data_IF_621218396726
#
_entry.id   IF_621218396726
#
_cell.length_a   1.000
_cell.length_b   1.000
_cell.length_c   1.000
_cell.angle_alpha   90.00
_cell.angle_beta   90.00
_cell.angle_gamma   90.00
#
_symmetry.space_group_name_H-M   'P 1'
#
loop_
_entity.id
_entity.type
_entity.pdbx_description
1 polymer ?
#
# COMPACT_ATOMS: atom_id res chain seq x y z
N UNK A 1 65.37 8.86 121.96
CA UNK A 1 65.10 8.42 123.46
C UNK A 1 64.46 9.71 124.04
N UNK A 2 63.64 9.30 124.61
CA UNK A 2 63.32 9.23 126.14
C UNK A 2 62.25 7.90 126.21
N UNK A 3 62.24 7.41 126.83
CA UNK A 3 63.36 7.01 127.88
C UNK A 3 63.73 8.18 128.64
N UNK A 4 62.41 9.25 128.98
CA UNK A 4 63.07 10.45 129.77
C UNK A 4 63.28 10.67 130.94
N UNK A 5 63.77 11.47 131.30
CA UNK A 5 64.55 11.63 132.65
C UNK A 5 64.57 13.04 132.72
N UNK A 6 63.69 13.57 133.54
CA UNK A 6 63.19 14.71 133.98
C UNK A 6 64.09 16.03 134.32
N UNK A 7 63.45 17.33 133.99
CA UNK A 7 64.12 18.77 134.93
C UNK A 7 63.44 20.03 135.18
N UNK A 8 63.53 21.14 136.18
CA UNK A 8 62.85 22.23 136.99
C UNK A 8 63.21 23.69 136.98
N UNK A 9 62.94 24.27 137.33
CA UNK A 9 63.16 26.11 138.35
C UNK A 9 63.82 27.64 137.70
N UNK A 10 63.27 29.06 137.31
CA UNK A 10 64.20 30.09 137.19
C UNK A 10 63.88 31.63 137.74
N UNK A 11 62.95 31.70 138.72
CA UNK A 11 61.92 33.00 138.64
C UNK A 11 62.60 34.22 139.28
N UNK A 12 63.81 34.89 139.31
CA UNK A 12 64.47 35.51 140.22
C UNK A 12 65.92 36.94 139.88
N UNK A 13 66.79 35.86 139.18
CA UNK A 13 68.10 37.38 139.05
C UNK A 13 67.67 37.88 137.81
N UNK A 14 66.79 37.35 136.59
CA UNK A 14 66.20 38.30 135.49
C UNK A 14 65.23 39.16 136.13
N UNK A 15 65.07 39.84 137.47
CA UNK A 15 64.46 40.75 137.91
C UNK A 15 65.54 41.61 138.90
N UNK A 16 66.13 41.71 138.29
CA UNK A 16 67.32 42.37 139.08
C UNK A 16 67.91 43.15 138.33
N UNK A 17 68.38 42.81 136.99
CA UNK A 17 68.81 43.25 135.41
C UNK A 17 67.89 44.52 135.65
N UNK A 18 66.72 44.02 135.33
CA UNK A 18 65.68 44.90 135.00
C UNK A 18 65.95 46.29 136.30
N UNK A 19 65.28 46.35 137.20
CA UNK A 19 65.50 47.14 138.53
C UNK A 19 66.96 47.99 138.16
N UNK A 20 68.19 46.82 138.38
CA UNK A 20 69.78 47.50 137.80
C UNK A 20 69.22 48.45 136.39
N UNK A 21 68.48 48.17 135.49
CA UNK A 21 68.61 49.53 134.33
C UNK A 21 67.70 50.46 134.65
N UNK A 22 66.37 50.19 135.24
CA UNK A 22 66.05 51.54 135.57
C UNK A 22 65.72 52.87 136.44
N UNK A 23 65.70 52.20 137.89
CA UNK A 23 66.42 53.24 138.97
C UNK A 23 68.14 53.23 138.15
N UNK A 24 68.36 52.65 137.37
CA UNK A 24 70.10 52.84 136.49
C UNK A 24 71.38 52.46 136.96
N UNK A 25 71.28 52.41 138.50
CA UNK A 25 71.89 51.71 139.48
C UNK A 25 72.18 50.07 139.37
N UNK A 26 72.93 49.90 138.00
CA UNK A 26 73.41 48.49 138.22
C UNK A 26 74.32 47.32 138.84
N UNK A 27 74.07 48.15 140.50
CA UNK A 27 74.71 47.17 141.32
C UNK A 27 73.95 46.10 142.33
N UNK A 28 72.21 47.01 142.12
CA UNK A 28 70.82 46.24 142.89
C UNK A 28 70.99 44.75 142.62
N UNK A 29 70.91 44.36 144.00
CA UNK A 29 70.44 42.75 143.95
C UNK A 29 69.51 42.49 144.87
N UNK A 30 68.70 41.54 144.66
CA UNK A 30 67.44 41.23 145.27
C UNK A 30 68.07 39.98 146.59
N UNK A 31 68.50 40.36 147.63
CA UNK A 31 68.39 39.39 148.93
C UNK A 31 67.76 40.18 150.65
N UNK A 32 67.23 39.26 151.22
CA UNK A 32 66.23 38.48 151.71
C UNK A 32 65.83 38.76 152.97
N UNK A 33 64.67 37.88 153.96
CA UNK A 33 64.58 37.60 154.87
C UNK A 33 63.48 35.85 155.21
N UNK A 34 62.92 35.55 156.40
CA UNK A 34 62.97 34.13 156.53
C UNK A 34 61.60 33.30 156.48
N UNK A 35 61.05 33.93 155.54
CA UNK A 35 59.84 33.83 155.69
C UNK A 35 59.18 34.56 154.09
N UNK A 36 57.46 34.53 153.74
CA UNK A 36 56.99 34.62 152.14
C UNK A 36 56.57 35.63 151.51
N UNK A 37 56.47 35.51 150.52
CA UNK A 37 55.47 36.78 149.91
C UNK A 37 56.57 38.33 149.58
N UNK A 38 57.64 37.76 149.74
CA UNK A 38 59.04 39.04 150.12
C UNK A 38 59.61 38.25 149.01
N UNK A 39 60.62 39.43 148.40
CA UNK A 39 61.64 39.41 148.04
C UNK A 39 62.83 41.09 148.28
N UNK A 40 63.63 41.40 149.27
CA UNK A 40 64.47 42.19 149.86
C UNK A 40 64.97 42.32 149.00
N UNK A 41 65.70 43.67 148.69
CA UNK A 41 66.79 44.41 147.17
C UNK A 41 67.24 45.24 147.89
N UNK A 42 68.62 45.07 147.09
CA UNK A 42 69.70 46.07 147.42
C UNK A 42 70.02 46.75 146.96
N UNK A 43 69.83 48.08 146.73
CA UNK A 43 70.17 49.40 145.45
C UNK A 43 70.29 50.81 146.00
N UNK A 44 71.26 51.41 145.40
CA UNK A 44 72.17 52.52 146.20
C UNK A 44 71.41 53.50 146.25
N UNK A 45 72.35 54.36 147.33
CA UNK A 45 72.11 55.76 148.22
C UNK A 45 71.64 56.91 147.82
N UNK A 46 71.72 57.73 146.84
CA UNK A 46 71.60 58.78 145.46
C UNK A 46 70.09 58.30 144.52
N UNK A 47 70.37 56.89 143.98
CA UNK A 47 68.75 56.37 143.31
C UNK A 47 67.68 56.22 144.08
N UNK A 48 67.57 56.15 145.26
CA UNK A 48 66.27 55.64 146.32
C UNK A 48 65.66 56.96 146.41
N UNK A 49 66.85 58.35 145.99
CA UNK A 49 66.04 59.63 146.25
C UNK A 49 64.99 59.76 145.34
N UNK A 50 65.41 59.52 143.79
CA UNK A 50 63.98 60.17 142.93
C UNK A 50 62.90 58.96 143.03
N UNK A 51 63.31 57.93 143.89
CA UNK A 51 62.02 57.03 143.42
C UNK A 51 61.45 57.03 144.77
N UNK A 52 62.21 57.46 146.49
CA UNK A 52 61.49 57.57 147.39
C UNK A 52 60.72 58.59 147.10
N UNK A 53 61.55 60.27 146.66
CA UNK A 53 60.55 61.00 146.07
C UNK A 53 59.41 60.91 145.21
N UNK A 54 59.71 59.83 144.07
CA UNK A 54 58.41 59.70 143.38
C UNK A 54 57.49 59.08 144.16
N UNK A 55 57.79 58.48 144.86
CA UNK A 55 56.91 57.75 145.92
C UNK A 55 55.89 58.96 147.23
N UNK A 56 56.88 59.96 146.97
CA UNK A 56 56.55 61.57 147.76
C UNK A 56 55.93 62.21 146.34
N UNK A 57 55.96 62.54 145.83
CA UNK A 57 54.91 63.62 144.50
C UNK A 57 53.99 63.65 144.75
N UNK A 58 52.84 62.48 145.25
CA UNK A 58 51.85 61.96 145.65
C UNK A 58 51.41 61.98 147.03
N UNK A 59 52.10 63.06 147.77
CA UNK A 59 51.77 63.48 149.35
C UNK A 59 52.61 64.76 149.30
N UNK A 60 52.08 65.93 150.03
CA UNK A 60 52.01 66.81 149.62
C UNK A 60 50.43 67.15 148.41
N UNK A 61 51.01 66.28 147.75
CA UNK A 61 49.46 65.89 146.79
C UNK A 61 48.26 65.15 148.17
N UNK A 62 48.49 65.35 149.40
CA UNK A 62 47.55 65.70 150.47
C UNK A 62 47.15 64.29 150.62
N UNK A 63 46.79 63.35 151.06
CA UNK A 63 45.88 63.62 152.45
C UNK A 63 44.92 63.78 152.05
N UNK A 64 44.28 62.65 152.07
CA UNK A 64 43.56 62.22 153.60
C UNK A 64 41.82 62.09 153.10
N UNK A 65 41.16 61.08 153.96
CA UNK A 65 41.75 60.67 155.19
C UNK A 65 41.81 59.70 156.00
N UNK A 66 42.22 58.59 154.70
CA UNK A 66 42.55 57.29 153.95
C UNK A 66 42.17 56.15 155.07
N UNK A 67 42.21 56.02 156.37
CA UNK A 67 41.77 54.27 156.71
C UNK A 67 40.54 54.10 157.07
N UNK A 68 39.48 54.98 156.98
CA UNK A 68 37.89 54.20 157.37
C UNK A 68 37.87 53.20 155.92
N UNK A 69 37.64 53.38 154.85
CA UNK A 69 37.39 53.28 153.70
C UNK A 69 38.02 51.56 152.93
N UNK A 70 39.26 51.65 153.52
CA UNK A 70 39.35 49.94 153.10
C UNK A 70 39.07 49.26 154.01
N UNK A 71 38.58 49.38 155.53
CA UNK A 71 37.96 47.90 156.42
C UNK A 71 36.78 47.86 155.85
N UNK A 72 36.16 48.90 155.74
CA UNK A 72 34.34 48.25 154.92
C UNK A 72 34.89 47.78 153.59
N UNK A 73 36.09 48.23 152.51
CA UNK A 73 36.56 47.52 151.52
C UNK A 73 36.73 46.17 151.94
N UNK A 74 37.44 45.54 152.54
CA UNK A 74 38.00 44.55 153.20
C UNK A 74 36.76 43.57 153.48
N UNK A 75 35.98 43.74 154.22
CA UNK A 75 34.90 43.03 154.71
C UNK A 75 33.58 43.32 153.73
N UNK A 76 33.78 43.78 152.45
CA UNK A 76 32.45 43.60 151.55
C UNK A 76 33.26 43.02 150.89
N UNK A 77 34.71 42.85 150.16
CA UNK A 77 35.49 42.04 149.55
C UNK A 77 35.38 40.36 150.15
N UNK A 78 35.63 40.35 151.42
CA UNK A 78 35.42 38.99 152.46
C UNK A 78 33.77 38.57 152.22
N UNK A 79 32.83 39.08 151.97
CA UNK A 79 31.77 39.04 151.55
C UNK A 79 31.77 38.30 150.16
N UNK A 80 32.18 39.47 149.20
CA UNK A 80 32.30 38.97 147.89
C UNK A 80 33.23 37.99 147.85
N UNK A 81 34.05 37.71 147.86
CA UNK A 81 35.45 36.79 147.87
C UNK A 81 34.26 35.14 148.33
N UNK A 82 33.50 35.66 149.49
CA UNK A 82 32.45 34.09 149.86
C UNK A 82 31.34 34.15 148.84
N UNK A 83 30.68 35.40 148.28
CA UNK A 83 30.03 34.93 146.89
C UNK A 83 30.36 34.49 145.90
N UNK A 84 31.70 34.88 145.19
CA UNK A 84 32.62 34.25 144.47
C UNK A 84 33.21 33.20 144.87
N UNK A 85 33.08 32.43 146.06
CA UNK A 85 33.36 30.95 146.08
C UNK A 85 31.93 30.20 146.29
N UNK A 86 31.00 30.55 146.62
CA UNK A 86 29.41 30.11 146.38
C UNK A 86 29.10 30.31 144.66
N UNK A 87 29.38 31.23 144.11
CA UNK A 87 29.90 30.86 142.67
C UNK A 87 30.78 30.62 141.70
N UNK A 88 32.07 29.85 142.78
CA UNK A 88 33.27 29.27 141.90
C UNK A 88 32.17 27.99 142.09
N UNK A 89 31.08 27.48 143.31
CA UNK A 89 30.66 26.29 143.64
C UNK A 89 29.55 26.01 143.21
N UNK A 90 29.14 27.11 142.06
CA UNK A 90 27.55 26.69 141.01
C UNK A 90 28.79 26.60 139.54
N UNK A 91 29.65 26.46 139.84
CA UNK A 91 30.67 26.20 138.50
C UNK A 91 30.82 24.24 138.81
N UNK A 92 29.90 23.70 137.71
CA UNK A 92 29.38 22.61 138.20
C UNK A 92 30.96 21.82 137.77
N UNK A 93 30.91 20.79 138.49
CA UNK A 93 31.88 19.48 138.34
C UNK A 93 31.35 17.97 138.76
N UNK A 94 30.85 17.34 137.87
CA UNK A 94 29.93 16.14 138.08
C UNK A 94 31.16 14.63 137.60
N UNK A 95 30.97 13.87 138.78
CA UNK A 95 30.95 12.64 138.94
C UNK A 95 31.11 11.67 138.00
N UNK A 96 32.31 10.77 137.86
CA UNK A 96 33.13 9.63 136.66
C UNK A 96 32.59 9.19 135.65
N UNK A 97 31.04 9.26 135.45
CA UNK A 97 30.32 8.80 134.09
C UNK A 97 30.66 10.38 132.75
N UNK A 98 31.22 10.99 133.50
CA UNK A 98 31.45 12.45 132.27
C UNK A 98 32.75 12.08 131.93
N UNK A 99 33.94 11.64 132.72
CA UNK A 99 35.38 11.21 131.80
C UNK A 99 35.18 10.80 130.18
N UNK A 100 34.49 9.44 130.57
CA UNK A 100 33.94 8.62 129.28
C UNK A 100 32.99 9.48 128.55
N UNK A 101 32.28 10.51 128.73
CA UNK A 101 31.84 11.35 128.10
C UNK A 101 32.59 12.41 127.23
N UNK A 102 33.50 13.05 128.18
CA UNK A 102 34.64 13.67 127.57
C UNK A 102 35.29 13.70 126.68
N UNK A 103 36.15 12.03 126.89
CA UNK A 103 37.15 11.63 125.84
C UNK A 103 36.46 11.05 124.42
N UNK A 104 34.86 10.88 124.96
CA UNK A 104 33.98 10.86 123.34
C UNK A 104 33.59 12.16 123.49
N UNK A 105 33.63 13.04 123.72
CA UNK A 105 33.45 14.72 123.05
C UNK A 105 34.86 14.99 122.32
N UNK A 106 36.21 14.32 122.91
CA UNK A 106 37.35 14.49 122.26
C UNK A 106 37.61 14.14 120.83
N UNK A 107 36.76 12.60 121.30
CA UNK A 107 37.32 11.77 119.40
C UNK A 107 36.08 12.08 118.99
N UNK A 108 34.90 13.39 119.33
CA UNK A 108 34.21 13.39 118.41
C UNK A 108 34.56 14.90 118.06
N UNK A 109 35.36 15.63 118.64
CA UNK A 109 36.00 16.84 118.51
C UNK A 109 37.08 15.84 117.02
N UNK A 110 37.80 15.47 117.68
CA UNK A 110 38.68 14.75 116.75
C UNK A 110 38.30 14.41 115.46
N UNK A 111 37.64 13.90 115.59
CA UNK A 111 36.71 13.56 114.52
C UNK A 111 36.07 14.49 113.37
N UNK A 112 35.35 15.74 114.22
CA UNK A 112 35.21 16.43 113.52
C UNK A 112 36.43 17.43 112.76
N UNK A 113 37.94 17.31 113.40
CA UNK A 113 38.68 17.82 112.86
C UNK A 113 39.32 17.36 111.89
N UNK A 114 39.05 15.71 112.05
CA UNK A 114 39.72 14.80 110.73
C UNK A 114 38.69 15.28 109.76
N UNK A 115 37.36 15.11 110.35
CA UNK A 115 36.64 15.40 108.69
C UNK A 115 36.48 16.91 108.00
N UNK A 116 36.99 17.72 108.82
CA UNK A 116 37.46 18.97 108.55
C UNK A 116 39.13 18.70 107.67
N UNK A 117 40.13 18.23 108.57
CA UNK A 117 40.91 18.21 107.31
C UNK A 117 40.64 17.37 106.06
N UNK A 118 39.39 15.95 105.98
CA UNK A 118 39.14 15.65 105.20
C UNK A 118 38.88 16.27 103.57
N UNK A 119 37.52 17.61 104.41
CA UNK A 119 36.99 18.00 103.57
C UNK A 119 38.17 19.34 102.81
N UNK A 120 39.02 19.54 103.37
CA UNK A 120 40.29 20.48 102.87
C UNK A 120 41.04 19.77 101.97
N UNK A 121 41.64 18.53 102.06
CA UNK A 121 41.94 17.14 101.67
C UNK A 121 41.24 17.46 100.18
N UNK A 122 40.31 16.90 100.49
CA UNK A 122 38.68 17.23 99.24
C UNK A 122 38.93 18.37 98.54
N UNK A 123 38.52 19.60 99.10
CA UNK A 123 38.55 20.57 98.55
C UNK A 123 40.11 21.23 98.07
N UNK A 124 41.23 20.73 98.65
CA UNK A 124 42.69 20.93 97.66
C UNK A 124 42.89 19.99 96.69
N UNK A 125 42.58 18.85 96.52
CA UNK A 125 42.39 17.84 95.34
C UNK A 125 40.97 18.56 94.55
N UNK A 126 40.53 18.96 94.90
CA UNK A 126 39.47 19.33 93.69
C UNK A 126 40.02 20.90 92.92
N UNK A 127 40.80 21.67 93.80
CA UNK A 127 41.18 23.16 93.39
C UNK A 127 42.71 22.40 92.58
N UNK A 128 43.63 21.44 92.87
CA UNK A 128 44.08 21.16 92.07
C UNK A 128 43.87 20.50 90.47
N UNK A 129 42.67 19.15 90.88
CA UNK A 129 42.01 19.34 90.07
C UNK A 129 41.40 20.36 88.89
N UNK A 130 41.07 21.43 89.44
CA UNK A 130 40.27 22.99 88.57
C UNK A 130 41.92 23.19 87.86
N UNK A 131 42.97 23.53 88.82
CA UNK A 131 44.45 23.72 88.33
C UNK A 131 44.47 22.96 87.06
N UNK A 132 44.98 21.92 87.38
CA UNK A 132 44.95 21.04 86.56
C UNK A 132 44.27 21.37 84.87
N UNK A 133 42.93 21.83 85.14
CA UNK A 133 42.21 21.65 84.06
C UNK A 133 42.41 22.99 83.31
N UNK A 134 42.67 24.24 84.31
CA UNK A 134 43.21 25.61 83.94
C UNK A 134 44.45 25.45 83.09
N UNK A 135 45.50 24.61 83.49
CA UNK A 135 46.71 24.27 83.11
C UNK A 135 46.99 23.96 81.45
N UNK A 136 45.73 22.97 81.60
CA UNK A 136 45.49 21.99 80.10
C UNK A 136 44.65 23.61 79.22
N UNK A 137 43.79 24.54 79.72
CA UNK A 137 43.48 25.25 78.33
C UNK A 137 45.01 26.07 78.58
N UNK A 138 45.10 26.49 79.14
CA UNK A 138 46.40 27.48 79.20
C UNK A 138 47.23 27.02 77.93
N UNK A 139 47.51 25.66 77.75
CA UNK A 139 48.32 24.95 77.20
C UNK A 139 47.83 24.91 76.16
N UNK A 140 46.39 24.36 75.75
CA UNK A 140 45.96 24.57 74.06
C UNK A 140 45.99 25.84 74.03
N UNK A 141 45.83 26.88 74.33
CA UNK A 141 45.89 28.08 74.37
C UNK A 141 47.04 28.89 74.06
N UNK A 142 48.14 28.36 74.40
CA UNK A 142 49.53 28.59 74.11
C UNK A 142 49.99 27.71 72.71
N UNK A 143 49.28 26.89 72.43
CA UNK A 143 49.50 25.67 71.05
C UNK A 143 49.15 26.74 69.72
N UNK A 144 47.63 27.16 70.30
CA UNK A 144 47.03 27.97 69.50
C UNK A 144 47.79 29.21 69.08
N UNK A 145 48.35 29.99 69.60
CA UNK A 145 48.77 31.10 69.99
C UNK A 145 50.62 30.99 69.12
N UNK A 146 51.20 30.10 68.99
CA UNK A 146 52.06 29.55 69.01
C UNK A 146 51.96 28.89 67.50
N UNK A 147 51.08 28.08 66.90
CA UNK A 147 50.89 27.98 65.49
C UNK A 147 49.99 29.66 65.01
N UNK A 148 49.45 30.64 65.66
CA UNK A 148 49.35 31.48 65.09
C UNK A 148 50.15 32.52 65.10
N UNK A 149 51.67 32.67 65.71
CA UNK A 149 52.91 33.08 65.87
C UNK A 149 53.19 32.36 64.28
N UNK A 150 53.29 31.11 64.13
CA UNK A 150 54.00 30.15 62.81
C UNK A 150 53.21 30.70 61.63
N UNK A 151 51.96 31.16 61.66
CA UNK A 151 50.97 31.41 60.22
C UNK A 151 51.56 33.11 60.02
N UNK A 152 51.45 33.63 60.77
CA UNK A 152 51.70 35.23 61.00
C UNK A 152 53.63 35.42 60.34
N UNK A 153 54.81 34.63 61.01
CA UNK A 153 56.27 34.45 60.93
C UNK A 153 56.10 34.00 59.16
N UNK A 154 55.02 33.33 58.61
CA UNK A 154 54.87 32.72 57.34
C UNK A 154 54.82 33.76 56.21
N UNK A 155 53.54 34.36 56.79
CA UNK A 155 52.97 35.57 56.25
C UNK A 155 54.04 36.98 55.92
N UNK A 156 54.95 37.12 57.50
CA UNK A 156 55.46 38.05 57.16
C UNK A 156 56.62 37.82 56.19
N UNK A 157 56.89 36.50 55.69
CA UNK A 157 58.17 35.99 55.07
C UNK A 157 57.74 35.92 53.78
N UNK A 158 56.90 35.77 53.79
CA UNK A 158 55.97 36.02 52.45
C UNK A 158 55.52 37.08 52.13
N UNK A 159 55.27 38.73 53.15
CA UNK A 159 55.12 39.82 52.53
C UNK A 159 56.92 40.39 52.24
N UNK A 160 57.33 40.01 52.91
CA UNK A 160 58.81 39.91 52.57
C UNK A 160 59.89 39.41 51.32
N UNK A 161 59.49 38.71 50.57
CA UNK A 161 59.49 38.19 49.71
C UNK A 161 58.81 38.73 48.94
N UNK A 162 57.50 39.33 48.86
CA UNK A 162 57.04 40.39 48.24
C UNK A 162 57.15 42.06 47.92
N UNK A 163 57.49 41.97 49.08
CA UNK A 163 58.60 43.12 49.31
C UNK A 163 60.21 43.35 48.74
N UNK A 164 60.51 41.96 48.36
CA UNK A 164 62.02 41.92 47.98
C UNK A 164 61.54 41.99 46.43
N UNK A 165 60.70 41.30 46.07
CA UNK A 165 60.65 40.98 44.34
C UNK A 165 59.62 42.94 43.97
N UNK A 166 59.29 43.26 44.94
CA UNK A 166 58.23 44.84 44.50
C UNK A 166 59.90 45.67 44.60
N UNK A 167 61.00 45.53 45.23
CA UNK A 167 61.68 46.07 45.31
C UNK A 167 62.86 45.81 44.17
N UNK A 168 62.83 44.92 43.27
CA UNK A 168 63.78 44.20 42.33
C UNK A 168 62.86 44.58 41.32
N UNK A 169 61.70 44.69 41.38
CA UNK A 169 60.62 45.39 40.63
C UNK A 169 60.83 46.92 40.16
N UNK A 170 60.53 47.33 41.22
CA UNK A 170 60.79 49.13 41.17
C UNK A 170 62.72 49.66 40.79
N UNK A 171 63.34 48.91 41.14
CA UNK A 171 64.85 48.70 41.00
C UNK A 171 65.13 48.58 39.61
N UNK A 172 64.11 47.70 39.06
CA UNK A 172 64.26 47.66 37.52
C UNK A 172 63.28 48.81 36.50
N UNK A 173 61.92 49.19 37.24
CA UNK A 173 61.77 50.13 36.87
C UNK A 173 62.28 51.47 37.04
N UNK A 174 63.37 51.39 38.17
CA UNK A 174 63.79 52.92 37.99
C UNK A 174 65.49 52.82 37.51
N UNK A 175 65.73 51.62 36.81
CA UNK A 175 66.59 51.90 35.46
C UNK A 175 65.78 52.03 34.55
N UNK A 176 64.69 51.53 34.46
CA UNK A 176 63.94 51.87 32.93
C UNK A 176 63.21 53.38 32.73
N UNK A 177 63.16 54.21 34.20
CA UNK A 177 62.90 54.93 34.60
C UNK A 177 64.23 55.98 34.00
N UNK A 178 65.26 55.30 34.65
CA UNK A 178 66.71 56.76 34.08
C UNK A 178 67.10 56.34 32.22
N UNK A 179 66.47 55.19 31.80
CA UNK A 179 66.98 54.97 30.55
C UNK A 179 65.19 55.06 29.37
N UNK A 180 64.50 56.18 30.01
CA UNK A 180 63.08 57.01 28.73
C UNK A 180 64.29 57.68 27.75
N UNK A 181 63.89 56.94 26.61
CA UNK A 181 64.25 57.49 25.19
C UNK A 181 62.98 58.68 25.12
N UNK A 182 63.65 59.76 24.46
CA UNK A 182 62.96 61.02 24.12
C UNK A 182 61.10 60.32 23.64
N UNK A 183 60.67 61.26 23.85
CA UNK A 183 58.87 61.04 22.66
C UNK A 183 58.90 61.37 21.79
N UNK A 184 59.90 60.57 20.75
CA UNK A 184 60.20 60.16 19.16
C UNK A 184 59.92 58.51 19.70
N UNK A 185 60.72 57.72 20.41
CA UNK A 185 60.13 56.43 20.20
C UNK A 185 59.01 55.76 20.34
N UNK A 186 57.90 56.54 21.51
CA UNK A 186 56.90 56.02 21.65
C UNK A 186 56.00 56.52 20.39
N UNK A 187 56.18 57.91 19.49
CA UNK A 187 55.28 57.91 18.48
C UNK A 187 55.81 56.91 16.87
N UNK A 188 56.81 56.89 17.21
CA UNK A 188 57.12 55.61 15.77
C UNK A 188 56.59 53.94 16.27
N UNK A 189 56.47 53.53 17.34
CA UNK A 189 56.06 52.31 17.50
C UNK A 189 54.51 52.70 17.16
N UNK A 190 53.54 53.25 17.81
CA UNK A 190 51.83 54.18 17.53
C UNK A 190 51.76 53.88 15.84
N UNK A 191 53.08 54.82 15.25
CA UNK A 191 53.27 54.68 13.60
C UNK A 191 53.43 53.12 13.62
N UNK A 192 54.18 52.19 14.02
CA UNK A 192 54.42 51.06 13.26
C UNK A 192 53.41 50.34 12.87
N UNK A 193 52.55 50.43 14.18
CA UNK A 193 51.06 49.63 14.63
C UNK A 193 50.17 50.21 13.61
N UNK A 194 49.84 51.28 13.68
CA UNK A 194 49.24 52.39 12.52
C UNK A 194 49.58 51.83 11.35
N UNK A 195 50.64 51.33 10.86
CA UNK A 195 51.20 50.97 9.57
C UNK A 195 50.47 49.27 9.52
N UNK A 196 51.06 48.69 10.43
CA UNK A 196 50.47 47.30 10.02
C UNK A 196 48.52 47.23 9.93
N UNK A 197 47.96 47.99 11.20
CA UNK A 197 46.54 47.64 10.82
C UNK A 197 45.60 48.37 9.48
N UNK A 198 46.76 49.83 9.02
CA UNK A 198 46.84 49.83 7.31
C UNK A 198 47.04 48.93 6.44
N UNK A 199 48.07 48.35 6.43
CA UNK A 199 48.15 46.85 5.66
C UNK A 199 47.30 46.07 6.06
N UNK A 200 46.56 45.76 6.94
CA UNK A 200 45.55 44.83 7.30
C UNK A 200 44.47 45.12 6.74
N UNK A 201 43.98 46.40 6.59
CA UNK A 201 42.75 47.14 6.50
C UNK A 201 42.84 47.11 4.86
N UNK A 202 44.17 47.55 3.98
CA UNK A 202 44.24 47.21 2.84
C UNK A 202 43.91 45.93 2.50
N UNK A 203 44.54 44.67 2.97
CA UNK A 203 44.14 43.38 2.71
C UNK A 203 42.42 42.79 2.82
N UNK A 204 42.17 43.54 3.88
CA UNK A 204 40.57 43.06 4.03
C UNK A 204 40.18 43.70 2.62
N UNK A 205 40.15 45.42 2.69
CA UNK A 205 39.16 46.08 0.82
C UNK A 205 39.86 45.14 -0.18
N UNK A 206 40.77 44.30 -0.51
CA UNK A 206 41.07 43.59 -1.30
C UNK A 206 40.04 42.52 -1.58
N UNK A 207 40.21 42.02 -0.30
CA UNK A 207 39.57 40.32 -0.43
C UNK A 207 37.95 40.97 -0.19
N UNK A 208 37.43 41.94 0.08
CA UNK A 208 36.07 42.85 -0.47
C UNK A 208 35.61 43.06 -1.22
N UNK A 209 36.47 43.51 -2.29
CA UNK A 209 36.64 43.77 -3.55
C UNK A 209 37.05 42.58 -4.45
N UNK A 210 37.36 41.24 -3.85
CA UNK A 210 37.58 40.12 -4.61
C UNK A 210 36.30 39.66 -4.72
N UNK A 211 35.72 39.44 -3.46
CA UNK A 211 34.34 38.77 -2.85
C UNK A 211 33.11 39.75 -3.65
N UNK A 212 33.32 41.19 -3.78
CA UNK A 212 32.52 41.31 -5.04
C UNK A 212 32.26 40.87 -6.17
N UNK A 213 33.65 41.19 -6.98
CA UNK A 213 33.31 40.39 -7.98
C UNK A 213 33.56 39.16 -8.17
N UNK A 214 34.00 38.35 -7.34
CA UNK A 214 33.23 37.07 -7.63
C UNK A 214 31.42 36.64 -7.58
N UNK A 215 30.84 37.69 -6.95
CA UNK A 215 29.64 37.64 -6.19
C UNK A 215 28.80 38.33 -7.16
N UNK A 216 29.52 39.16 -8.13
CA UNK A 216 29.11 39.55 -9.10
C UNK A 216 28.72 38.51 -10.66
N UNK A 217 30.02 37.75 -10.42
CA UNK A 217 29.85 36.72 -11.72
C UNK A 217 29.33 36.00 -11.60
N UNK A 218 29.46 35.57 -9.93
CA UNK A 218 28.15 34.06 -9.79
C UNK A 218 26.93 34.37 -10.10
N UNK A 219 26.35 36.10 -9.84
CA UNK A 219 24.96 36.03 -10.42
C UNK A 219 24.92 35.95 -11.60
N UNK A 220 25.82 36.51 -12.72
CA UNK A 220 25.64 36.75 -14.03
C UNK A 220 25.75 35.22 -14.86
N UNK A 221 26.54 33.89 -14.14
CA UNK A 221 26.58 32.71 -14.49
C UNK A 221 25.37 32.43 -13.83
N UNK A 222 24.66 32.27 -12.79
CA UNK A 222 23.14 32.31 -12.24
C UNK A 222 22.02 32.83 -13.25
N UNK A 223 22.20 34.23 -13.57
CA UNK A 223 21.08 34.17 -15.00
C UNK A 223 21.68 33.48 -16.40
N UNK A 224 22.72 33.36 -16.58
CA UNK A 224 22.77 32.36 -17.86
C UNK A 224 22.17 31.19 -17.65
N UNK A 225 23.01 30.35 -16.67
CA UNK A 225 22.17 28.39 -16.56
C UNK A 225 20.31 28.77 -16.22
N UNK A 226 19.85 30.26 -15.58
CA UNK A 226 18.14 30.20 -15.79
C UNK A 226 17.79 30.33 -17.18
N UNK A 227 18.20 31.31 -17.90
CA UNK A 227 18.30 31.21 -19.41
C UNK A 227 18.13 29.73 -20.03
N UNK A 228 19.45 28.93 -20.01
CA UNK A 228 19.73 27.71 -20.54
C UNK A 228 18.39 26.89 -20.04
N UNK A 229 18.22 27.09 -18.93
CA UNK A 229 16.75 25.95 -18.21
C UNK A 229 15.53 26.19 -19.14
N UNK A 230 15.14 27.43 -18.96
CA UNK A 230 14.02 28.35 -19.38
C UNK A 230 14.25 27.35 -21.13
N UNK A 231 14.94 27.85 -21.65
CA UNK A 231 14.99 27.57 -23.06
C UNK A 231 14.96 25.93 -23.11
N UNK A 232 15.76 24.89 -22.40
CA UNK A 232 15.41 23.54 -22.82
C UNK A 232 14.42 23.40 -22.18
N UNK A 233 13.56 24.04 -21.39
CA UNK A 233 12.18 23.73 -20.69
C UNK A 233 11.19 24.04 -22.02
N UNK A 234 11.06 25.09 -23.07
CA UNK A 234 10.46 25.28 -24.13
C UNK A 234 11.10 24.24 -25.36
N UNK A 235 12.38 24.17 -25.29
CA UNK A 235 12.70 22.75 -26.19
C UNK A 235 11.67 21.33 -25.84
N UNK A 236 11.80 20.73 -24.75
CA UNK A 236 10.95 19.88 -23.78
C UNK A 236 9.39 20.16 -24.59
N UNK A 237 8.92 21.41 -24.27
CA UNK A 237 7.63 21.47 -24.78
C UNK A 237 7.12 21.29 -25.92
N UNK A 238 8.05 21.89 -27.02
CA UNK A 238 8.10 21.73 -28.46
C UNK A 238 7.86 19.98 -28.76
N UNK A 239 9.46 19.39 -28.06
CA UNK A 239 9.44 17.91 -28.46
C UNK A 239 8.19 17.33 -28.21
N UNK A 240 7.45 17.52 -26.86
CA UNK A 240 6.35 16.83 -26.23
C UNK A 240 5.22 17.02 -27.65
N UNK A 241 5.16 18.55 -28.24
CA UNK A 241 3.97 18.95 -28.77
C UNK A 241 4.17 17.79 -30.50
N UNK A 242 5.56 17.82 -30.57
CA UNK A 242 5.47 17.15 -32.46
C UNK A 242 5.20 15.27 -31.75
N UNK A 243 5.90 14.99 -30.53
CA UNK A 243 5.70 14.21 -30.40
C UNK A 243 4.07 13.06 -30.32
N UNK A 244 3.27 14.14 -29.54
CA UNK A 244 1.93 13.57 -29.80
C UNK A 244 1.03 14.42 -31.07
N UNK A 245 1.67 15.42 -31.85
CA UNK A 245 1.61 15.19 -33.49
C UNK A 245 1.65 13.86 -33.99
N UNK A 246 3.04 13.09 -34.09
CA UNK A 246 3.50 12.00 -34.61
C UNK A 246 2.57 11.20 -34.24
N UNK A 247 1.98 10.80 -32.83
CA UNK A 247 0.81 9.91 -32.39
C UNK A 247 -0.23 10.12 -33.66
N UNK A 248 -0.85 11.44 -33.05
CA UNK A 248 -1.96 11.38 -33.97
C UNK A 248 -1.52 10.65 -35.11
N UNK A 249 -0.78 11.21 -36.29
CA UNK A 249 -0.67 10.86 -37.54
C UNK A 249 -0.67 9.24 -37.46
N UNK A 250 0.19 8.74 -36.21
CA UNK A 250 0.44 7.23 -36.14
C UNK A 250 -0.38 6.67 -36.51
N UNK A 251 -2.12 7.09 -35.51
CA UNK A 251 -3.45 6.49 -35.35
C UNK A 251 -3.88 6.46 -36.53
N UNK A 252 -3.85 7.94 -37.79
CA UNK A 252 -4.51 8.33 -38.85
C UNK A 252 -4.06 7.27 -39.79
N UNK A 253 -3.07 6.93 -39.92
CA UNK A 253 -2.26 6.06 -40.98
C UNK A 253 -2.35 4.67 -40.35
N UNK A 254 -2.94 4.37 -39.36
CA UNK A 254 -3.62 3.06 -38.96
C UNK A 254 -4.87 3.01 -39.53
N UNK A 255 -6.04 4.04 -39.16
CA UNK A 255 -6.95 3.68 -39.67
C UNK A 255 -7.48 3.58 -40.94
N UNK A 256 -6.54 4.17 -42.02
CA UNK A 256 -6.21 4.23 -43.57
C UNK A 256 -5.78 3.29 -43.91
N UNK A 257 -4.83 2.28 -42.91
CA UNK A 257 -4.55 0.82 -43.41
C UNK A 257 -6.14 0.45 -43.31
N UNK A 258 -6.29 -0.09 -42.22
CA UNK A 258 -7.50 -0.87 -41.72
C UNK A 258 -8.30 -0.93 -43.18
N UNK A 259 -9.17 0.53 -43.00
CA UNK A 259 -10.06 0.87 -44.25
C UNK A 259 -9.05 0.62 -45.80
N UNK A 260 -8.12 0.39 -45.94
CA UNK A 260 -7.55 -0.30 -46.89
C UNK A 260 -8.18 -1.61 -46.70
N UNK A 261 -7.73 -2.49 -46.28
CA UNK A 261 -7.79 -3.64 -45.71
C UNK A 261 -9.11 -4.53 -46.00
N UNK A 262 -10.12 -3.54 -45.27
CA UNK A 262 -11.47 -3.57 -46.07
C UNK A 262 -11.99 -3.62 -47.21
N UNK A 263 -11.71 -2.52 -47.96
CA UNK A 263 -11.70 -2.14 -49.68
C UNK A 263 -11.05 -3.74 -50.28
N UNK A 264 -9.94 -3.81 -49.91
CA UNK A 264 -8.98 -5.17 -50.19
C UNK A 264 -10.01 -6.23 -50.55
N UNK A 265 -10.54 -6.82 -48.95
CA UNK A 265 -11.29 -7.72 -48.73
C UNK A 265 -12.91 -7.90 -49.81
N UNK A 266 -13.25 -6.61 -49.83
CA UNK A 266 -14.42 -6.85 -50.62
C UNK A 266 -14.22 -6.60 -51.99
N UNK A 267 -13.44 -6.16 -52.80
CA UNK A 267 -12.63 -6.53 -53.90
C UNK A 267 -12.12 -7.76 -54.35
N UNK A 268 -11.69 -8.81 -53.25
CA UNK A 268 -11.22 -10.02 -53.31
C UNK A 268 -13.00 -10.78 -53.31
N UNK A 269 -13.75 -10.33 -53.08
CA UNK A 269 -15.29 -11.19 -52.77
C UNK A 269 -16.15 -10.62 -54.33
N UNK A 270 -15.85 -9.48 -54.69
CA UNK A 270 -16.60 -9.12 -55.79
C UNK A 270 -16.14 -9.84 -57.04
N UNK A 271 -14.58 -10.15 -56.82
CA UNK A 271 -13.77 -11.04 -58.29
C UNK A 271 -13.89 -12.55 -57.82
N UNK A 272 -14.26 -12.70 -56.79
CA UNK A 272 -15.02 -14.21 -56.71
C UNK A 272 -16.39 -14.61 -57.03
N UNK A 273 -16.79 -13.58 -57.08
CA UNK A 273 -18.53 -13.35 -57.52
C UNK A 273 -18.57 -13.36 -59.01
N UNK A 274 -17.56 -12.91 -59.70
CA UNK A 274 -17.40 -12.33 -60.89
C UNK A 274 -16.85 -14.00 -61.79
N UNK A 275 -16.12 -14.42 -61.03
CA UNK A 275 -15.40 -15.62 -61.55
C UNK A 275 -16.31 -16.56 -61.63
N UNK A 276 -17.67 -17.01 -60.71
CA UNK A 276 -18.55 -17.42 -60.39
C UNK A 276 -19.84 -17.16 -61.62
N UNK A 277 -19.80 -16.29 -61.71
CA UNK A 277 -20.70 -15.38 -63.14
C UNK A 277 -20.23 -16.02 -64.31
N UNK A 278 -18.91 -15.61 -64.69
CA UNK A 278 -18.06 -15.75 -65.84
C UNK A 278 -18.10 -17.59 -65.76
N UNK A 279 -17.97 -18.13 -65.09
CA UNK A 279 -18.11 -19.56 -65.37
C UNK A 279 -19.78 -20.35 -65.73
N UNK A 280 -20.75 -19.41 -65.23
CA UNK A 280 -21.88 -19.80 -65.46
C UNK A 280 -22.53 -19.29 -67.26
N UNK A 281 -22.01 -18.43 -67.30
CA UNK A 281 -21.87 -17.72 -68.44
C UNK A 281 -21.43 -18.90 -69.71
N UNK A 282 -20.22 -19.36 -69.13
CA UNK A 282 -19.37 -20.35 -69.93
C UNK A 282 -20.42 -21.65 -69.81
N UNK A 283 -21.04 -22.11 -68.69
CA UNK A 283 -21.89 -23.24 -69.35
C UNK A 283 -22.89 -23.12 -70.26
N UNK A 284 -23.42 -21.66 -70.10
CA UNK A 284 -24.48 -21.32 -70.68
C UNK A 284 -24.41 -20.90 -72.44
N UNK A 285 -23.40 -20.79 -72.46
CA UNK A 285 -22.50 -20.74 -73.98
C UNK A 285 -22.93 -22.08 -74.01
N UNK A 286 -22.33 -22.72 -73.85
CA UNK A 286 -21.57 -24.54 -74.10
C UNK A 286 -23.02 -25.06 -74.10
N UNK A 287 -24.12 -24.69 -73.49
CA UNK A 287 -25.05 -25.35 -73.36
C UNK A 287 -26.61 -25.22 -74.92
N UNK A 288 -26.18 -23.75 -74.72
CA UNK A 288 -26.52 -23.22 -76.04
C UNK A 288 -25.92 -23.38 -77.51
N UNK A 289 -24.67 -23.76 -77.71
CA UNK A 289 -24.06 -24.20 -78.31
C UNK A 289 -24.66 -26.05 -78.93
N UNK A 290 -24.90 -26.55 -78.19
CA UNK A 290 -25.34 -28.07 -78.45
C UNK A 290 -26.69 -27.72 -78.64
N UNK A 291 -27.72 -27.06 -78.43
CA UNK A 291 -29.21 -26.58 -78.83
C UNK A 291 -29.40 -26.23 -80.35
N UNK A 292 -28.01 -25.31 -80.57
CA UNK A 292 -27.75 -25.51 -82.25
C UNK A 292 -27.60 -26.26 -83.21
N UNK A 293 -26.45 -27.00 -82.11
CA UNK A 293 -26.45 -27.99 -83.18
C UNK A 293 -27.01 -29.27 -83.61
N UNK A 294 -28.08 -29.47 -82.68
CA UNK A 294 -29.28 -30.10 -82.38
C UNK A 294 -30.63 -29.62 -83.31
N UNK A 295 -30.70 -28.29 -83.35
CA UNK A 295 -31.61 -27.50 -84.36
C UNK A 295 -31.26 -27.59 -86.27
N UNK A 296 -29.44 -27.62 -85.80
CA UNK A 296 -29.22 -27.79 -86.92
C UNK A 296 -29.09 -29.47 -87.79
N UNK A 297 -29.32 -30.42 -87.04
CA UNK A 297 -29.30 -31.77 -87.59
C UNK A 297 -30.86 -32.54 -87.96
N UNK A 298 -31.82 -31.30 -87.32
CA UNK A 298 -33.39 -31.98 -87.10
C UNK A 298 -33.65 -30.43 -88.65
N UNK A 299 -33.28 -29.50 -88.59
CA UNK A 299 -33.22 -28.71 -90.17
C UNK A 299 -32.75 -30.07 -91.52
N UNK A 300 -31.71 -30.37 -90.81
CA UNK A 300 -30.85 -31.17 -92.49
C UNK A 300 -31.42 -32.49 -92.41
N UNK A 301 -32.55 -33.05 -91.32
CA UNK A 301 -33.37 -33.82 -91.38
C UNK A 301 -34.46 -33.68 -91.96
N UNK A 302 -35.14 -32.41 -91.55
CA UNK A 302 -36.25 -32.08 -92.16
C UNK A 302 -36.19 -31.90 -93.78
N UNK A 303 -34.92 -31.59 -94.15
CA UNK A 303 -34.73 -31.15 -95.72
C UNK A 303 -34.50 -32.60 -96.52
N UNK A 304 -33.97 -33.62 -96.10
CA UNK A 304 -34.16 -34.89 -96.49
C UNK A 304 -35.74 -35.40 -96.47
N UNK A 305 -36.24 -34.90 -95.31
CA UNK A 305 -37.81 -35.45 -95.74
C UNK A 305 -38.64 -34.84 -96.90
N UNK A 306 -38.43 -33.03 -96.54
CA UNK A 306 -38.81 -32.74 -98.33
C UNK A 306 -38.32 -33.31 -99.50
N UNK A 307 -36.87 -33.34 -99.72
CA UNK A 307 -36.48 -34.02 -100.62
C UNK A 307 -37.27 -35.53 -100.75
N UNK A 308 -37.28 -36.26 -100.04
CA UNK A 308 -38.28 -37.43 -100.17
C UNK A 308 -39.42 -37.05 -100.70
N UNK A 309 -40.20 -36.78 -100.42
CA UNK A 309 -41.53 -36.07 -100.54
C UNK A 309 -42.11 -35.60 -101.62
N UNK A 310 -40.56 -34.22 -102.31
CA UNK A 310 -40.75 -34.10 -103.42
C UNK A 310 -40.87 -35.14 -104.59
N UNK A 311 -39.85 -36.22 -104.49
CA UNK A 311 -39.58 -36.93 -105.05
C UNK A 311 -41.04 -37.71 -105.29
N UNK A 312 -41.58 -38.30 -104.48
CA UNK A 312 -42.62 -39.23 -104.46
C UNK A 312 -43.34 -38.85 -105.02
N UNK A 313 -44.03 -37.21 -104.57
CA UNK A 313 -44.60 -36.43 -105.92
C UNK A 313 -44.59 -36.28 -106.94
N UNK A 314 -43.42 -36.37 -107.18
CA UNK A 314 -43.35 -36.01 -108.78
C UNK A 314 -43.49 -37.82 -109.80
N UNK A 315 -42.96 -38.89 -108.72
CA UNK A 315 -43.37 -39.82 -109.04
C UNK A 315 -45.26 -40.49 -109.28
N UNK A 316 -45.80 -39.67 -107.92
CA UNK A 316 -47.18 -39.96 -108.32
C UNK A 316 -47.94 -39.08 -109.42
N UNK A 317 -46.88 -37.88 -109.56
CA UNK A 317 -47.84 -37.41 -111.40
C UNK A 317 -47.08 -38.00 -112.04
N UNK A 318 -46.48 -38.70 -112.56
CA UNK A 318 -45.88 -39.52 -113.66
C UNK A 318 -46.55 -40.48 -113.87
N UNK A 319 -47.41 -41.48 -112.49
CA UNK A 319 -48.48 -42.49 -113.10
C UNK A 319 -49.65 -41.69 -113.54
N UNK A 320 -50.03 -40.45 -112.57
CA UNK A 320 -51.12 -40.08 -113.04
C UNK A 320 -51.09 -39.54 -114.81
N UNK A 321 -50.14 -39.33 -115.17
CA UNK A 321 -49.58 -39.07 -116.51
C UNK A 321 -50.27 -39.99 -117.16
N UNK A 322 -49.38 -41.58 -116.70
CA UNK A 322 -49.47 -43.04 -117.25
C UNK A 322 -51.35 -43.23 -117.25
N UNK A 323 -51.52 -43.40 -116.26
CA UNK A 323 -53.15 -43.65 -115.93
C UNK A 323 -54.26 -42.71 -117.21
N UNK A 324 -53.75 -41.61 -117.02
CA UNK A 324 -54.28 -40.83 -118.22
C UNK A 324 -54.52 -40.93 -119.30
N UNK A 325 -53.26 -41.59 -120.28
CA UNK A 325 -52.84 -42.05 -121.34
C UNK A 325 -53.69 -43.10 -121.57
N UNK A 326 -53.21 -43.96 -120.58
CA UNK A 326 -54.07 -45.41 -120.63
C UNK A 326 -55.80 -45.03 -120.86
N UNK A 327 -56.18 -44.76 -119.75
CA UNK A 327 -57.54 -43.73 -120.08
C UNK A 327 -58.23 -43.38 -121.62
N UNK A 328 -57.07 -42.58 -121.81
CA UNK A 328 -57.38 -42.22 -123.34
C UNK A 328 -57.17 -43.40 -124.77
N UNK A 329 -56.42 -44.23 -124.36
CA UNK A 329 -56.68 -45.25 -125.54
C UNK A 329 -57.60 -45.85 -125.19
N UNK A 330 -57.87 -45.99 -123.83
CA UNK A 330 -59.13 -47.08 -123.81
C UNK A 330 -60.82 -46.14 -123.71
N UNK A 331 -60.38 -44.92 -124.22
CA UNK A 331 -62.05 -44.37 -124.82
C UNK A 331 -61.58 -44.76 -126.24
N UNK A 332 -60.54 -44.24 -126.84
CA UNK A 332 -60.26 -44.48 -128.16
C UNK A 332 -60.59 -46.04 -128.64
N UNK A 333 -60.30 -46.72 -128.13
CA UNK A 333 -61.01 -48.49 -128.10
C UNK A 333 -62.43 -48.45 -128.43
N UNK A 334 -62.89 -48.11 -127.03
CA UNK A 334 -64.36 -47.91 -126.73
C UNK A 334 -65.22 -46.79 -128.22
N UNK A 335 -64.31 -45.82 -128.35
CA UNK A 335 -65.68 -45.55 -130.03
C UNK A 335 -65.10 -46.29 -131.08
N UNK A 336 -63.76 -46.91 -130.98
CA UNK A 336 -63.93 -47.98 -132.26
C UNK A 336 -64.57 -49.22 -132.53
N UNK A 337 -64.70 -49.72 -131.22
CA UNK A 337 -65.71 -50.93 -131.07
C UNK A 337 -67.47 -50.13 -131.09
N UNK A 338 -67.89 -48.71 -130.43
CA UNK A 338 -69.10 -48.41 -131.04
C UNK A 338 -69.19 -48.32 -132.29
N UNK A 339 -68.12 -48.10 -133.03
CA UNK A 339 -67.89 -47.77 -134.25
C UNK A 339 -68.27 -49.32 -135.22
N UNK A 340 -67.63 -50.10 -134.74
CA UNK A 340 -67.50 -51.19 -135.12
C UNK A 340 -69.31 -52.11 -134.86
N UNK A 341 -69.57 -51.75 -133.71
CA UNK A 341 -70.90 -52.47 -133.57
C UNK A 341 -71.87 -51.63 -134.41
N UNK A 342 -71.72 -50.41 -134.74
CA UNK A 342 -72.53 -49.72 -135.34
C UNK A 342 -72.50 -50.22 -137.14
N UNK A 343 -71.51 -50.67 -138.04
CA UNK A 343 -71.60 -51.53 -138.63
C UNK A 343 -72.49 -52.57 -139.13
N UNK A 344 -71.74 -53.37 -138.05
CA UNK A 344 -71.81 -54.53 -138.01
C UNK A 344 -73.72 -54.58 -137.67
N UNK A 345 -74.26 -53.41 -136.75
CA UNK A 345 -76.07 -53.61 -137.22
C UNK A 345 -76.75 -53.13 -138.36
N UNK A 346 -75.84 -52.26 -138.82
CA UNK A 346 -76.05 -51.85 -140.57
C UNK A 346 -76.03 -52.86 -141.79
N UNK A 347 -74.63 -53.89 -141.19
CA UNK A 347 -74.96 -55.36 -142.28
C UNK A 347 -75.72 -55.89 -141.61
N UNK A 348 -76.13 -56.41 -140.67
CA UNK A 348 -77.45 -57.14 -140.20
C UNK A 348 -79.12 -56.65 -140.52
N UNK A 349 -78.98 -55.15 -140.97
CA UNK A 349 -80.36 -54.53 -141.16
C UNK A 349 -80.18 -54.85 -142.77
N UNK A 350 -79.18 -54.70 -143.57
CA UNK A 350 -79.12 -55.14 -145.38
C UNK A 350 -79.44 -56.93 -145.28
N UNK A 351 -78.89 -57.68 -144.85
CA UNK A 351 -78.90 -58.80 -144.59
C UNK A 351 -80.40 -59.23 -144.20
N UNK A 352 -81.30 -58.78 -143.07
CA UNK A 352 -82.70 -58.71 -142.63
C UNK A 352 -83.20 -58.72 -144.22
N UNK A 353 -83.54 -57.25 -144.58
CA UNK A 353 -83.98 -56.86 -146.06
C UNK A 353 -84.01 -58.00 -147.20
N UNK A 354 -82.18 -58.69 -147.37
CA UNK A 354 -82.28 -59.10 -148.65
C UNK A 354 -83.14 -60.67 -148.12
N UNK A 355 -83.03 -60.97 -146.79
CA UNK A 355 -84.28 -61.94 -146.53
C UNK A 355 -85.24 -62.07 -146.92
N UNK A 356 -86.02 -61.11 -146.35
CA UNK A 356 -87.52 -60.54 -146.92
C UNK A 356 -87.76 -60.30 -148.21
N UNK A 357 -86.66 -59.77 -149.01
CA UNK A 357 -87.01 -60.24 -150.70
C UNK A 357 -86.66 -61.05 -150.94
N UNK A 358 -85.78 -62.24 -150.28
CA UNK A 358 -85.52 -63.82 -150.72
C UNK A 358 -86.47 -64.38 -150.34
N UNK A 359 -87.27 -64.37 -149.20
CA UNK A 359 -88.94 -64.99 -148.60
C UNK A 359 -89.91 -64.04 -149.43
N UNK A 360 -90.18 -63.18 -149.91
CA UNK A 360 -91.29 -62.56 -150.87
C UNK A 360 -91.01 -63.12 -151.93
N UNK A 361 -90.07 -63.55 -152.64
CA UNK A 361 -89.81 -63.96 -153.83
C UNK A 361 -90.71 -65.71 -154.10
N UNK A 362 -89.65 -66.59 -152.93
CA UNK A 362 -90.14 -68.02 -152.56
C UNK A 362 -91.34 -67.84 -152.53
N UNK A 363 -92.07 -66.70 -151.30
CA UNK A 363 -93.75 -67.25 -151.71
C UNK A 363 -94.14 -66.69 -152.58
N UNK A 364 -93.80 -65.86 -153.61
CA UNK A 364 -94.84 -65.84 -154.54
C UNK A 364 -94.39 -66.68 -155.62
N UNK A 365 -93.04 -67.35 -155.76
CA UNK A 365 -92.72 -68.72 -156.78
C UNK A 365 -93.83 -69.87 -156.22
N UNK A 366 -93.94 -69.81 -154.27
CA UNK A 366 -95.25 -71.21 -153.87
C UNK A 366 -96.24 -70.98 -154.62
N UNK A 367 -96.83 -69.45 -154.35
CA UNK A 367 -98.21 -68.73 -154.67
C UNK A 367 -98.66 -69.15 -156.01
N UNK A 368 -97.75 -69.11 -157.17
CA UNK A 368 -97.59 -69.16 -158.19
C UNK A 368 -97.74 -70.84 -158.40
N UNK A 369 -97.09 -71.35 -158.13
CA UNK A 369 -97.00 -73.34 -157.63
C UNK A 369 -98.36 -73.39 -157.43
N UNK A 370 -98.95 -73.05 -156.30
CA UNK A 370 -100.31 -73.49 -155.68
C UNK A 370 -101.28 -72.65 -157.11
N UNK A 371 -100.79 -71.52 -157.41
CA UNK A 371 -102.75 -71.59 -158.39
C UNK A 371 -102.31 -72.68 -159.62
N UNK A 372 -100.85 -72.97 -160.19
CA UNK A 372 -101.11 -73.85 -161.09
C UNK A 372 -101.35 -75.61 -160.61
N UNK A 373 -101.07 -75.43 -159.80
CA UNK A 373 -101.69 -76.75 -159.69
C UNK A 373 -102.84 -77.44 -158.87
N UNK A 374 -103.66 -76.11 -158.84
CA UNK A 374 -105.06 -75.45 -158.41
C UNK A 374 -105.83 -75.52 -159.47
N UNK A 375 -105.23 -75.12 -160.68
CA UNK A 375 -105.80 -75.22 -162.03
C UNK A 375 -105.75 -76.25 -162.36
N UNK A 376 -104.96 -77.58 -162.54
CA UNK A 376 -104.91 -78.63 -162.86
C UNK A 376 -105.90 -79.49 -162.45
N UNK A 377 -105.88 -79.15 -160.87
CA UNK A 377 -106.99 -79.58 -160.58
C UNK A 377 -108.32 -79.61 -160.41
N UNK A 378 -108.57 -78.00 -161.14
CA UNK A 378 -109.75 -78.17 -161.96
C UNK A 378 -109.87 -78.41 -163.33
N UNK A 379 -108.83 -78.80 -163.95
CA UNK A 379 -108.80 -79.15 -164.99
C UNK A 379 -108.85 -80.77 -165.04
N UNK A 380 -108.05 -81.42 -164.13
CA UNK A 380 -108.43 -83.18 -163.65
C UNK A 380 -109.76 -83.41 -163.01
N UNK A 381 -110.76 -82.45 -162.32
CA UNK A 381 -112.26 -82.41 -161.72
C UNK A 381 -113.14 -82.27 -163.21
N UNK A 382 -112.52 -81.51 -164.36
CA UNK A 382 -113.47 -80.87 -165.41
C UNK A 382 -113.29 -82.56 -165.92
N UNK A 383 -111.99 -83.22 -166.42
CA UNK A 383 -111.98 -84.29 -166.97
C UNK A 383 -112.36 -85.58 -166.62
N UNK A 384 -112.59 -85.48 -164.86
CA UNK A 384 -113.15 -86.71 -164.43
C UNK A 384 -114.82 -86.59 -164.72
N UNK A 385 -115.24 -85.36 -164.95
CA UNK A 385 -116.69 -85.20 -164.51
C UNK A 385 -117.09 -85.18 -166.14
N UNK A 386 -116.02 -85.12 -167.67
CA UNK A 386 -116.01 -85.34 -168.18
C UNK A 386 -116.29 -86.92 -168.50
N UNK A 387 -115.57 -88.03 -167.78
CA UNK A 387 -115.20 -89.13 -167.75
C UNK A 387 -117.02 -89.74 -166.78
N UNK A 388 -117.20 -88.99 -165.72
CA UNK A 388 -117.78 -89.49 -165.28
C UNK A 388 -119.74 -89.41 -166.15
N UNK A 389 -119.68 -88.30 -167.00
CA UNK A 389 -120.84 -88.10 -167.47
C UNK A 389 -120.31 -88.92 -169.01
N UNK A 390 -119.52 -89.40 -169.25
CA UNK A 390 -119.54 -91.06 -170.37
C UNK A 390 -120.28 -91.68 -169.60
N UNK A 391 -119.63 -92.12 -168.78
CA UNK A 391 -119.65 -93.77 -167.74
C UNK A 391 -121.38 -93.18 -167.56
N UNK A 392 -122.15 -92.08 -167.21
CA UNK A 392 -123.73 -92.25 -166.69
C UNK A 392 -124.41 -92.36 -168.60
N UNK A 393 -123.74 -91.92 -169.53
CA UNK A 393 -124.60 -92.98 -170.84
C UNK A 393 -123.81 -94.07 -170.87
N UNK A 394 -123.15 -94.77 -170.68
CA UNK A 394 -123.25 -96.49 -170.42
C UNK A 394 -124.12 -96.84 -169.49
N UNK A 395 -124.60 -96.53 -168.53
CA UNK A 395 -125.52 -96.81 -167.67
C UNK A 395 -126.66 -96.78 -167.94
N UNK A 396 -126.96 -96.02 -169.05
CA UNK A 396 -128.83 -96.60 -169.94
C UNK A 396 -128.44 -97.66 -170.84
N UNK A 397 -127.59 -98.12 -171.01
CA UNK A 397 -127.76 -100.04 -171.31
C UNK A 397 -126.90 -101.03 -170.72
N UNK A 398 -127.89 -102.01 -170.31
CA UNK A 398 -127.73 -103.32 -169.88
C UNK A 398 -127.90 -103.48 -168.52
N UNK A 399 -128.55 -104.53 -168.48
CA UNK A 399 -129.20 -105.29 -167.18
C UNK A 399 -128.70 -107.05 -167.79
N UNK A 400 -129.21 -108.14 -166.53
CA UNK A 400 -128.84 -108.00 -165.13
C UNK A 400 -128.40 -109.52 -164.96
N UNK A 401 -128.31 -109.74 -163.67
CA UNK A 401 -127.99 -111.32 -162.95
C UNK A 401 -126.27 -111.85 -162.37
N UNK A 402 -126.29 -111.45 -161.03
CA UNK A 402 -126.36 -112.82 -160.28
C UNK A 402 -125.49 -113.76 -160.54
N UNK A 403 -124.55 -113.98 -159.36
CA UNK A 403 -124.93 -114.82 -157.64
C UNK A 403 -123.50 -115.15 -156.95
N UNK A 404 -123.65 -114.92 -155.59
CA UNK A 404 -122.77 -116.20 -154.64
C UNK A 404 -121.74 -115.65 -153.85
N UNK A 405 -120.96 -115.87 -153.08
CA UNK A 405 -121.31 -116.27 -152.01
C UNK A 405 -120.19 -115.98 -150.59
N UNK A 406 -120.57 -115.37 -149.47
CA UNK A 406 -120.48 -116.21 -148.49
C UNK A 406 -118.97 -114.80 -147.84
N UNK A 407 -119.07 -114.35 -146.69
CA UNK A 407 -118.95 -113.94 -145.08
C UNK A 407 -117.19 -114.49 -144.60
N UNK A 408 -116.61 -113.67 -144.25
CA UNK A 408 -115.87 -113.96 -143.11
C UNK A 408 -115.27 -112.64 -142.46
N UNK A 409 -115.56 -111.58 -141.56
CA UNK A 409 -115.41 -111.41 -140.36
C UNK A 409 -114.02 -111.77 -139.46
N UNK A 410 -113.93 -110.46 -138.57
CA UNK A 410 -112.94 -110.30 -137.53
C UNK A 410 -111.95 -109.50 -138.21
N UNK A 411 -111.13 -108.30 -137.03
CA UNK A 411 -110.83 -108.04 -135.97
C UNK A 411 -109.71 -106.59 -136.56
N UNK A 412 -110.28 -105.72 -136.17
CA UNK A 412 -109.88 -104.80 -134.71
C UNK A 412 -108.64 -104.70 -134.27
N UNK A 413 -108.02 -103.71 -134.09
CA UNK A 413 -107.58 -102.70 -133.20
C UNK A 413 -106.53 -101.77 -133.44
N UNK A 414 -106.62 -100.61 -133.51
CA UNK A 414 -106.50 -99.63 -132.08
C UNK A 414 -105.12 -99.24 -131.43
N UNK A 415 -104.79 -98.26 -131.50
CA UNK A 415 -104.37 -97.20 -131.00
C UNK A 415 -103.99 -95.74 -131.43
N UNK A 416 -104.97 -94.75 -131.69
CA UNK A 416 -104.68 -93.45 -130.69
C UNK A 416 -103.62 -93.22 -129.72
N UNK A 417 -103.16 -92.05 -129.64
CA UNK A 417 -103.83 -90.55 -129.17
C UNK A 417 -102.58 -89.58 -128.96
N UNK A 418 -103.06 -88.67 -129.53
CA UNK A 418 -103.37 -87.43 -129.21
C UNK A 418 -102.78 -87.19 -127.92
N UNK A 419 -102.41 -85.85 -127.68
CA UNK A 419 -102.58 -84.56 -126.38
C UNK A 419 -101.67 -83.76 -126.68
N UNK A 420 -102.01 -82.67 -127.06
CA UNK A 420 -103.08 -81.55 -126.22
C UNK A 420 -102.16 -81.36 -124.58
N UNK A 421 -101.58 -80.29 -124.39
CA UNK A 421 -102.14 -79.01 -124.18
C UNK A 421 -100.57 -78.10 -124.28
#
# INVERSE_FOLDING_TARGET
>A
MEDFQPTVDFYLSSLEEEVRSELQDDEVRLAQSKTPGVVLLRMQENSLTNFLEMLQENKDGNLNNNWSHEKKQMESDIRRLKALLDEAQAKAVPSPKAQTEALQADLTKTKKILNRFKMDLEHQTSENWNLQLKLKTVQKEKDALQQEVETFQKEKDALQQEVETVKEEKDALQQEAKAVPSPKAQTEALQADLTKTKKILNRFKMDLEHQTSENWNLQLKLKTVKKEKDALQQEVETVKKEKDTLQQEVETVKKEKDALQQEVETVQKENGALQQEVETVKKEKDALQQEVETVKKEKDALQQEVETVQKEKDALQQEVETVQKENGALQQDVEAKKAEVQIVKQLRNMADKELEKITSYLENQLLEQYSTTKALDKELKFEVRKTDNLRAKEQRSVSPQSSDIVSVQRKRNCWTETHWR
#
